data_IF_962254278678
#
_entry.id   IF_962254278678
#
_cell.length_a   1.000
_cell.length_b   1.000
_cell.length_c   1.000
_cell.angle_alpha   90.00
_cell.angle_beta   90.00
_cell.angle_gamma   90.00
#
_symmetry.space_group_name_H-M   'P 1'
#
loop_
_entity.id
_entity.type
_entity.pdbx_description
1 polymer ?
#
# COMPACT_ATOMS: atom_id res chain seq x y z
N UNK A 1 3.71 15.57 1.37
CA UNK A 1 3.61 14.35 0.47
C UNK A 1 3.14 14.95 -0.92
N UNK A 2 4.34 14.99 -2.07
CA UNK A 2 3.91 14.62 -3.18
C UNK A 2 2.58 14.20 -3.78
N UNK A 3 2.15 14.48 -5.04
CA UNK A 3 1.36 13.81 -5.18
C UNK A 3 1.90 12.32 -6.48
N UNK A 4 1.32 11.37 -6.48
CA UNK A 4 1.72 10.37 -8.09
C UNK A 4 1.31 11.23 -9.04
N UNK A 5 2.70 11.24 -10.22
CA UNK A 5 2.90 12.39 -11.28
C UNK A 5 2.34 11.07 -12.47
N UNK A 6 3.26 9.74 -12.13
CA UNK A 6 3.84 8.66 -13.06
C UNK A 6 2.67 7.63 -12.53
N UNK A 7 2.91 6.81 -13.62
CA UNK A 7 2.40 5.21 -13.84
C UNK A 7 3.58 4.58 -12.87
N UNK A 8 4.99 4.89 -12.83
CA UNK A 8 6.20 4.28 -12.39
C UNK A 8 6.11 4.41 -10.96
N UNK A 9 5.61 6.03 -10.34
CA UNK A 9 5.36 6.02 -8.72
C UNK A 9 4.65 5.28 -8.15
N UNK A 10 3.27 4.83 -9.06
CA UNK A 10 2.30 3.37 -8.71
C UNK A 10 2.85 2.45 -8.47
N UNK A 11 3.56 2.00 -9.50
CA UNK A 11 3.73 0.74 -9.08
C UNK A 11 5.19 0.47 -8.04
N UNK A 12 5.84 1.33 -7.53
CA UNK A 12 6.60 1.96 -6.50
C UNK A 12 6.10 1.22 -5.24
N UNK A 13 5.00 2.21 -5.26
CA UNK A 13 4.12 2.23 -4.46
C UNK A 13 3.35 1.18 -4.26
N UNK A 14 2.91 0.53 -4.99
CA UNK A 14 2.43 -1.12 -4.86
C UNK A 14 3.29 -2.09 -4.54
N UNK A 15 4.50 -2.01 -4.87
CA UNK A 15 5.25 -3.18 -4.70
C UNK A 15 6.06 -3.32 -3.06
N UNK A 16 5.94 -1.58 -2.48
CA UNK A 16 5.71 -1.68 -1.21
C UNK A 16 4.92 -2.28 -0.56
N UNK A 17 3.95 -2.03 -0.93
CA UNK A 17 2.41 -2.68 -0.29
C UNK A 17 2.42 -4.66 -0.76
N UNK A 18 3.13 -4.92 -1.47
CA UNK A 18 3.00 -5.91 -1.69
C UNK A 18 4.28 -6.77 -0.60
N UNK A 19 5.21 -6.19 -0.69
CA UNK A 19 6.62 -6.59 0.24
C UNK A 19 5.93 -6.84 1.59
N UNK A 20 4.90 -5.76 2.24
CA UNK A 20 4.66 -5.25 3.60
C UNK A 20 3.63 -6.57 3.70
N UNK A 21 2.82 -6.78 2.55
CA UNK A 21 2.04 -8.25 2.80
C UNK A 21 2.15 -9.12 2.74
N UNK A 22 3.40 -9.54 2.02
CA UNK A 22 4.56 -10.93 2.71
C UNK A 22 5.17 -10.74 3.90
N UNK A 23 5.19 -9.60 4.68
CA UNK A 23 6.10 -9.90 5.70
C UNK A 23 5.74 -10.17 6.63
N UNK A 24 5.85 -9.95 7.76
CA UNK A 24 5.35 -10.41 9.16
C UNK A 24 5.69 -9.27 10.45
N UNK A 25 5.20 -9.56 11.27
CA UNK A 25 5.53 -8.82 13.06
C UNK A 25 4.98 -7.66 12.73
N UNK A 26 5.61 -6.43 13.45
CA UNK A 26 5.10 -5.23 13.19
C UNK A 26 4.47 -4.37 11.38
N UNK A 27 5.75 -4.96 10.62
CA UNK A 27 5.37 -4.23 9.12
C UNK A 27 4.03 -5.08 8.55
N UNK A 28 4.04 -6.69 8.96
CA UNK A 28 1.94 -6.91 8.63
C UNK A 28 0.88 -6.19 9.77
N UNK A 29 1.27 -6.12 10.33
CA UNK A 29 0.56 -5.03 11.75
C UNK A 29 0.07 -3.69 10.91
N UNK A 30 1.22 -3.07 10.47
CA UNK A 30 0.93 -1.88 9.98
C UNK A 30 0.09 -1.91 8.49
N UNK A 31 0.82 -2.77 8.04
CA UNK A 31 -0.26 -3.00 6.40
C UNK A 31 -1.94 -3.66 6.50
N UNK A 32 -1.78 -4.44 7.82
CA UNK A 32 -3.40 -4.60 8.15
C UNK A 32 -4.16 -3.09 8.30
N UNK A 33 -3.53 -2.68 9.49
CA UNK A 33 -4.08 -0.90 9.80
C UNK A 33 -4.75 -0.13 8.58
N UNK A 34 -3.76 -0.41 7.48
CA UNK A 34 -4.15 0.85 6.44
C UNK A 34 -5.73 -0.09 5.83
N UNK A 35 -5.49 -1.37 5.74
CA UNK A 35 -6.59 -1.78 5.07
C UNK A 35 -7.93 -1.60 6.10
N UNK A 36 -7.90 -1.99 7.20
CA UNK A 36 -9.19 -1.92 8.41
C UNK A 36 -9.22 -0.63 8.74
N UNK A 37 -8.71 0.62 8.09
CA UNK A 37 -9.58 1.84 8.39
C UNK A 37 -10.32 2.60 7.49
N UNK A 38 -10.30 1.08 6.34
CA UNK A 38 -11.36 1.96 5.00
C UNK A 38 -11.06 2.41 4.49
N UNK A 39 -9.79 2.97 4.53
CA UNK A 39 -9.18 4.20 3.19
C UNK A 39 -8.45 3.20 1.90
N UNK A 40 -9.56 2.17 1.77
CA UNK A 40 -8.64 1.26 0.35
C UNK A 40 -10.12 1.17 -1.06
N UNK A 41 -9.07 1.53 -2.06
CA UNK A 41 -9.91 2.43 -3.10
C UNK A 41 -9.80 1.28 -4.18
N UNK A 42 -9.14 0.61 -4.45
CA UNK A 42 -8.48 0.11 -5.14
C UNK A 42 -8.22 -1.79 -4.90
N UNK A 43 -9.18 -2.70 -5.39
CA UNK A 43 -8.77 -4.14 -5.78
C UNK A 43 -8.32 -4.45 -6.64
N UNK A 44 -6.95 -4.84 -5.82
CA UNK A 44 -6.13 -5.65 -7.43
C UNK A 44 -5.96 -7.33 -6.99
N UNK A 45 -5.49 -7.36 -8.32
CA UNK A 45 -5.42 -9.43 -8.10
C UNK A 45 -3.51 -9.32 -7.56
N UNK A 46 -3.65 -10.18 -6.17
CA UNK A 46 -2.10 -10.57 -6.18
C UNK A 46 -2.01 -12.00 -6.36
N UNK A 47 -1.20 -12.76 -6.39
CA UNK A 47 -0.55 -14.23 -6.85
C UNK A 47 -1.56 -15.04 -6.49
N UNK A 48 -2.08 -14.99 -5.55
CA UNK A 48 -3.06 -16.12 -4.36
C UNK A 48 -4.06 -15.85 -4.05
N UNK A 49 -4.48 -14.91 -4.34
CA UNK A 49 -5.94 -13.37 -3.55
C UNK A 49 -6.23 -12.47 -4.41
N UNK A 50 -7.28 -12.27 -4.25
CA UNK A 50 -7.69 -10.29 -4.18
C UNK A 50 -7.23 -9.55 -2.73
N UNK A 51 -6.32 -8.75 -3.08
CA UNK A 51 -5.59 -7.81 -1.74
C UNK A 51 -6.17 -6.29 -2.65
N UNK A 52 -6.39 -5.33 -1.41
CA UNK A 52 -7.01 -3.95 -1.68
C UNK A 52 -5.65 -2.98 -1.58
N UNK A 53 -5.76 -1.36 -2.41
CA UNK A 53 -4.47 -0.80 -2.02
C UNK A 53 -5.23 0.51 -1.55
N UNK A 54 -4.32 0.54 -0.16
CA UNK A 54 -5.29 2.29 0.24
C UNK A 54 -4.65 3.55 -0.52
N UNK A 55 -6.12 4.19 -0.48
CA UNK A 55 -6.07 5.54 -1.22
C UNK A 55 -4.69 6.62 -1.04
N UNK A 56 -4.10 6.41 0.01
CA UNK A 56 -2.41 7.13 0.35
C UNK A 56 -1.92 6.46 -0.91
N UNK A 57 -1.58 5.36 -1.50
CA UNK A 57 -0.68 4.55 -2.27
C UNK A 57 -1.05 4.83 -3.52
N UNK A 58 -2.41 5.71 -3.77
CA UNK A 58 -3.09 5.74 -5.38
C UNK A 58 -2.69 7.25 -5.29
N UNK A 59 -2.53 8.14 -4.21
CA UNK A 59 -2.73 10.07 -4.47
C UNK A 59 -1.35 10.19 -4.06
N UNK A 60 -0.25 9.70 -3.37
CA UNK A 60 0.73 10.29 -2.82
C UNK A 60 2.04 9.38 -3.07
N UNK A 61 3.42 10.11 -3.89
CA UNK A 61 4.64 9.28 -3.99
C UNK A 61 5.14 9.28 -2.98
N UNK A 62 5.93 8.06 -3.16
CA UNK A 62 7.32 7.79 -1.81
C UNK A 62 6.19 7.19 -0.58
N UNK A 63 5.17 6.60 -0.72
CA UNK A 63 4.50 5.70 0.17
C UNK A 63 5.59 4.91 1.02
N UNK A 64 5.47 4.54 2.21
CA UNK A 64 5.92 3.10 2.85
C UNK A 64 5.03 3.22 4.16
N UNK A 65 5.11 1.79 4.36
CA UNK A 65 4.05 1.12 5.56
C UNK A 65 4.73 1.56 6.77
N UNK A 66 5.83 1.54 6.91
CA UNK A 66 6.69 1.83 8.45
C UNK A 66 6.09 3.57 8.73
N UNK A 67 6.42 4.19 7.66
CA UNK A 67 6.23 5.91 7.94
C UNK A 67 4.61 5.92 8.67
N UNK A 68 4.03 5.86 10.32
CA UNK A 68 2.75 6.55 10.52
C UNK A 68 3.50 7.24 11.45
N UNK A 69 3.28 8.48 10.84
CA UNK A 69 2.68 9.68 12.25
C UNK A 69 1.98 10.40 11.53
#
# INVERSE_FOLDING_TARGET
MSLIETYDDLLRNIAELEEARKGAGQVKGAYAGLIGRGSVFLPYLADDRIAFAPSRFIGYAENTVLEHG
#
